data_IF_080511014143
#
_entry.id   IF_080511014143
#
_cell.length_a   1.000
_cell.length_b   1.000
_cell.length_c   1.000
_cell.angle_alpha   90.00
_cell.angle_beta   90.00
_cell.angle_gamma   90.00
#
_symmetry.space_group_name_H-M   'P 1'
#
loop_
_entity.id
_entity.type
_entity.pdbx_description
1 polymer ?
#
# COMPACT_ATOMS: atom_id res chain seq x y z
N UNK A 1 5.41 9.87 22.83
CA UNK A 1 5.04 8.87 21.38
C UNK A 1 3.42 9.03 21.20
N UNK A 2 2.99 9.82 20.34
CA UNK A 2 1.55 9.98 20.59
C UNK A 2 0.89 8.78 19.31
N UNK A 3 -0.24 8.60 20.14
CA UNK A 3 -0.80 7.04 19.25
C UNK A 3 -2.14 7.69 18.54
N UNK A 4 -1.98 8.96 17.87
CA UNK A 4 -2.83 9.19 16.69
C UNK A 4 -3.00 8.18 15.48
N UNK A 5 -3.25 6.97 15.89
CA UNK A 5 -2.78 5.78 15.03
C UNK A 5 -3.86 5.68 13.63
N UNK A 6 -2.75 5.87 12.25
CA UNK A 6 -3.62 5.79 10.91
C UNK A 6 -5.09 6.06 10.22
N UNK A 7 -6.53 5.43 11.34
CA UNK A 7 -7.80 6.43 10.63
C UNK A 7 -7.14 8.13 10.41
N UNK A 8 -6.34 8.26 10.67
CA UNK A 8 -5.21 9.86 10.41
C UNK A 8 -4.82 9.76 8.72
N UNK A 9 -4.55 8.69 8.26
CA UNK A 9 -4.00 8.75 7.40
C UNK A 9 -4.73 8.06 5.93
N UNK A 10 -5.58 8.08 6.18
CA UNK A 10 -7.10 7.71 4.76
C UNK A 10 -8.05 8.43 5.44
N UNK A 11 -8.19 9.12 6.71
CA UNK A 11 -9.30 9.84 6.96
C UNK A 11 -8.70 11.55 7.23
N UNK A 12 -7.47 11.47 7.43
CA UNK A 12 -7.14 13.25 6.82
C UNK A 12 -7.20 13.10 4.90
N UNK A 13 -7.46 12.08 4.13
CA UNK A 13 -7.86 11.83 2.92
C UNK A 13 -9.50 12.25 2.61
N UNK A 14 -9.93 11.40 3.75
CA UNK A 14 -11.62 11.52 3.69
C UNK A 14 -12.18 10.10 4.17
N UNK A 15 -12.73 11.04 5.30
CA UNK A 15 -14.23 10.78 5.93
C UNK A 15 -14.82 8.97 5.28
N UNK A 16 -14.76 8.16 6.60
CA UNK A 16 -15.67 7.31 6.51
C UNK A 16 -17.28 7.60 6.65
N UNK A 17 -18.05 7.71 5.72
CA UNK A 17 -19.31 7.76 5.60
C UNK A 17 -20.10 7.68 4.13
N UNK A 18 -20.80 6.10 4.06
CA UNK A 18 -21.42 6.05 3.09
C UNK A 18 -21.75 4.48 2.47
N UNK A 19 -22.86 3.88 2.45
CA UNK A 19 -23.44 2.60 2.64
C UNK A 19 -23.21 1.31 1.26
N UNK A 20 -23.03 0.46 1.71
CA UNK A 20 -22.55 -0.45 0.76
C UNK A 20 -23.98 -1.52 -0.05
N UNK A 21 -23.61 -0.91 -0.86
CA UNK A 21 -24.08 -1.94 -2.05
C UNK A 21 -23.71 -1.84 -3.56
N UNK A 22 -23.88 -3.47 -3.64
CA UNK A 22 -23.40 -4.09 -5.03
C UNK A 22 -22.12 -4.48 -5.38
N UNK A 23 -22.23 -5.94 -5.74
CA UNK A 23 -20.92 -6.31 -6.40
C UNK A 23 -20.25 -6.97 -5.28
N UNK A 24 -19.87 -8.73 -4.92
CA UNK A 24 -19.27 -9.18 -4.18
C UNK A 24 -17.92 -9.53 -5.62
N UNK A 25 -16.66 -9.13 -5.01
CA UNK A 25 -15.38 -9.14 -5.55
C UNK A 25 -15.11 -10.62 -5.03
N UNK A 26 -14.63 -11.57 -6.16
CA UNK A 26 -13.26 -12.49 -5.44
C UNK A 26 -12.99 -13.17 -3.97
N UNK A 27 -13.59 -13.75 -3.53
CA UNK A 27 -12.96 -14.21 -2.05
C UNK A 27 -11.85 -14.28 -1.48
N UNK A 28 -11.00 -13.31 -0.53
CA UNK A 28 -10.38 -14.01 0.46
C UNK A 28 -9.24 -13.26 0.52
N UNK A 29 -8.96 -11.89 0.88
CA UNK A 29 -7.71 -10.77 0.84
C UNK A 29 -7.58 -9.95 1.72
N UNK A 30 -8.24 -10.66 3.29
CA UNK A 30 -8.65 -9.15 4.14
C UNK A 30 -7.23 -8.63 4.81
N UNK A 31 -7.52 -7.14 4.27
CA UNK A 31 -6.01 -6.91 4.82
C UNK A 31 -6.49 -5.36 5.28
N UNK A 32 -6.30 -5.33 6.70
CA UNK A 32 -6.42 -4.29 7.51
C UNK A 32 -5.08 -3.67 7.40
N UNK A 33 -5.57 -1.86 6.52
CA UNK A 33 -4.58 -1.33 6.00
C UNK A 33 -4.53 0.09 7.69
N UNK A 34 -5.05 -0.13 8.49
CA UNK A 34 -4.96 0.56 9.94
C UNK A 34 -3.95 0.57 10.19
N UNK A 35 -2.52 0.73 9.55
CA UNK A 35 -1.08 1.57 9.97
C UNK A 35 -0.53 1.59 8.60
N UNK A 36 0.43 2.76 8.31
CA UNK A 36 2.19 2.62 7.47
C UNK A 36 2.00 1.54 7.10
N UNK A 37 2.78 1.11 8.60
CA UNK A 37 3.35 -0.54 8.84
C UNK A 37 3.05 -1.37 7.86
N UNK A 38 0.98 -1.56 8.50
CA UNK A 38 0.48 -3.01 7.98
C UNK A 38 -0.06 -2.56 6.29
N UNK A 39 0.81 -1.60 5.66
CA UNK A 39 1.02 -0.76 4.33
C UNK A 39 1.89 -1.63 3.74
N UNK A 40 3.12 -1.23 4.58
CA UNK A 40 4.21 -1.49 4.05
C UNK A 40 4.46 -3.06 3.96
N UNK A 41 4.22 -3.70 5.45
CA UNK A 41 3.63 -5.29 5.36
C UNK A 41 3.39 -5.66 4.05
N UNK A 42 1.59 -5.45 3.65
CA UNK A 42 1.24 -6.14 2.70
C UNK A 42 1.98 -5.85 1.82
N UNK A 43 2.65 -4.46 0.98
CA UNK A 43 3.37 -4.51 0.23
C UNK A 43 4.12 -5.33 -0.19
N UNK A 44 5.39 -5.76 0.72
CA UNK A 44 6.41 -6.74 0.58
C UNK A 44 6.00 -7.79 0.90
N UNK A 45 4.43 -8.33 1.43
CA UNK A 45 4.33 -9.64 1.12
C UNK A 45 3.61 -10.18 -0.11
N UNK A 46 3.35 -8.92 -0.73
CA UNK A 46 3.14 -8.91 -2.19
C UNK A 46 3.69 -9.05 -3.06
N UNK A 47 4.80 -7.90 -3.45
CA UNK A 47 5.49 -8.05 -4.24
C UNK A 47 7.15 -8.75 -4.16
N UNK A 48 7.41 -8.93 -2.81
CA UNK A 48 8.56 -9.79 -2.47
C UNK A 48 8.17 -10.16 -1.19
N UNK A 49 8.02 -11.62 -1.76
CA UNK A 49 7.39 -12.54 -1.14
C UNK A 49 8.15 -13.22 -0.10
N UNK A 50 9.44 -13.31 -0.49
CA UNK A 50 10.58 -13.68 0.64
C UNK A 50 10.93 -12.34 1.36
N UNK A 51 10.87 -11.53 1.65
CA UNK A 51 11.28 -10.00 1.74
C UNK A 51 10.46 -10.29 3.31
N UNK A 52 11.19 -9.30 4.15
CA UNK A 52 11.06 -9.27 5.73
C UNK A 52 10.87 -7.93 5.99
N UNK A 53 9.62 -7.35 6.17
CA UNK A 53 9.38 -5.78 6.62
C UNK A 53 9.61 -5.58 7.67
N UNK A 54 10.33 -3.90 7.36
CA UNK A 54 11.17 -3.69 8.54
C UNK A 54 10.37 -2.22 9.33
N UNK A 55 10.44 -1.32 8.40
CA UNK A 55 9.16 -0.57 8.44
C UNK A 55 8.79 0.64 7.31
N UNK A 56 7.71 1.85 7.73
CA UNK A 56 7.47 2.08 6.63
C UNK A 56 7.09 4.29 7.10
N UNK A 57 7.59 4.46 5.42
CA UNK A 57 6.90 5.80 6.12
C UNK A 57 6.59 6.43 4.86
N UNK A 58 5.20 7.36 5.01
CA UNK A 58 4.86 8.41 4.20
C UNK A 58 5.76 9.58 3.85
N UNK A 59 6.19 9.43 2.07
CA UNK A 59 7.28 10.26 1.81
C UNK A 59 6.97 11.51 0.94
N UNK A 60 5.46 11.59 0.05
CA UNK A 60 4.87 12.11 -0.25
C UNK A 60 2.89 12.01 0.11
N UNK A 61 2.58 12.92 0.37
CA UNK A 61 0.65 12.97 0.56
C UNK A 61 0.18 13.25 -0.97
N UNK A 62 1.32 13.17 -2.16
CA UNK A 62 0.73 13.71 -3.65
C UNK A 62 1.60 12.56 -4.51
N UNK A 63 0.90 11.91 -5.44
CA UNK A 63 1.49 11.13 -6.14
C UNK A 63 1.63 11.90 -8.12
N UNK A 64 2.21 12.20 -8.14
CA UNK A 64 2.05 12.82 -9.57
C UNK A 64 1.49 12.11 -10.74
N UNK A 65 1.48 10.70 -10.61
CA UNK A 65 1.30 10.19 -11.17
C UNK A 65 -0.13 9.32 -11.09
N UNK A 66 -1.15 10.18 -9.88
CA UNK A 66 -2.49 9.83 -9.63
C UNK A 66 -3.48 9.78 -10.61
N UNK A 67 -3.34 10.99 -11.71
CA UNK A 67 -4.40 10.91 -12.46
C UNK A 67 -4.93 10.01 -13.59
N UNK A 68 -3.34 9.34 -13.79
CA UNK A 68 -3.35 8.53 -15.16
C UNK A 68 -3.99 6.67 -14.53
N UNK A 69 -4.31 7.03 -13.35
CA UNK A 69 -5.25 5.82 -12.27
C UNK A 69 -6.62 6.43 -12.21
N UNK A 70 -6.88 7.60 -12.70
CA UNK A 70 -8.17 7.99 -12.02
C UNK A 70 -8.38 7.98 -10.06
N UNK A 71 -7.10 8.02 -9.61
CA UNK A 71 -7.62 8.02 -8.23
C UNK A 71 -7.96 9.28 -8.08
N UNK A 72 -8.91 9.21 -6.46
CA UNK A 72 -9.13 10.71 -5.37
C UNK A 72 -8.18 11.10 -5.15
N UNK A 73 -7.48 10.06 -4.29
CA UNK A 73 -6.16 10.08 -3.67
C UNK A 73 -5.08 9.52 -3.53
N UNK A 74 -4.20 10.01 -3.09
CA UNK A 74 -2.40 9.11 -3.37
C UNK A 74 -1.84 9.61 -2.29
N UNK A 75 -0.82 8.90 -1.93
CA UNK A 75 0.26 9.01 -1.26
C UNK A 75 1.58 8.01 -1.62
N UNK A 76 2.54 8.65 -1.68
CA UNK A 76 3.92 7.48 -1.64
C UNK A 76 4.55 7.44 -0.34
N UNK A 77 4.81 6.14 -0.22
CA UNK A 77 5.22 5.11 1.27
C UNK A 77 6.62 4.82 0.46
N UNK A 78 7.25 5.36 1.72
CA UNK A 78 8.86 4.16 1.45
C UNK A 78 8.62 2.89 2.27
N UNK A 79 8.71 1.84 1.96
CA UNK A 79 9.16 0.64 2.87
C UNK A 79 10.43 0.00 3.04
N UNK A 80 11.27 -0.05 4.25
CA UNK A 80 12.31 -1.25 4.26
C UNK A 80 12.35 -2.07 4.59
N UNK A 81 12.65 -2.90 4.05
CA UNK A 81 12.63 -4.46 4.11
C UNK A 81 14.27 -5.35 4.27
N UNK A 82 14.52 -6.52 4.49
CA UNK A 82 15.72 -6.83 4.54
C UNK A 82 14.97 -8.68 3.27
N UNK A 83 16.06 -8.77 2.63
CA UNK A 83 16.23 -10.21 1.52
C UNK A 83 16.19 -11.38 2.67
N UNK A 84 15.15 -11.72 2.87
CA UNK A 84 14.57 -13.30 3.64
C UNK A 84 15.95 -14.07 3.13
N UNK A 85 16.74 -14.07 1.73
CA UNK A 85 17.85 -14.91 1.90
C UNK A 85 19.38 -14.44 2.12
N UNK A 86 19.03 -13.03 1.40
CA UNK A 86 20.68 -12.31 1.88
C UNK A 86 20.93 -11.93 3.11
N UNK A 87 19.52 -10.99 3.70
CA UNK A 87 19.66 -10.55 4.94
C UNK A 87 20.02 -8.93 4.81
N UNK A 88 20.60 -8.74 3.43
CA UNK A 88 20.61 -7.15 3.12
C UNK A 88 19.67 -6.44 3.24
N UNK A 89 19.63 -5.20 3.57
CA UNK A 89 18.87 -3.90 3.63
C UNK A 89 17.98 -3.10 2.09
N UNK A 90 16.74 -3.50 2.20
CA UNK A 90 16.31 -2.49 0.88
C UNK A 90 15.13 -1.64 1.14
N UNK A 91 15.01 -0.80 0.19
CA UNK A 91 13.89 0.30 -0.24
C UNK A 91 12.61 0.11 -1.44
N UNK A 92 11.99 0.42 -0.81
CA UNK A 92 10.51 0.21 -2.11
C UNK A 92 9.80 1.41 -1.86
N UNK A 93 10.12 2.23 -2.72
CA UNK A 93 9.04 3.38 -2.88
C UNK A 93 7.60 2.85 -3.63
N UNK A 94 6.40 3.03 -3.43
CA UNK A 94 4.80 2.87 -3.46
C UNK A 94 4.28 4.19 -3.64
N UNK A 95 3.42 3.78 -4.75
CA UNK A 95 2.57 5.20 -4.95
C UNK A 95 1.42 3.60 -4.18
N UNK A 96 0.42 4.58 -3.24
CA UNK A 96 -0.95 4.19 -3.18
C UNK A 96 -2.04 5.24 -3.52
N UNK A 97 -2.73 4.49 -4.06
CA UNK A 97 -3.84 5.55 -4.50
C UNK A 97 -5.33 4.92 -3.89
N UNK A 98 -6.09 5.54 -3.84
CA UNK A 98 -7.52 5.54 -3.93
C UNK A 98 -8.43 5.76 -4.23
N UNK A 99 -9.83 5.24 -4.57
CA UNK A 99 -11.02 5.73 -5.33
C UNK A 99 -12.23 4.65 -5.15
N UNK A 100 -13.20 5.10 -4.97
CA UNK A 100 -14.49 4.90 -4.22
C UNK A 100 -14.49 3.52 -2.92
N UNK A 101 -13.80 3.93 -2.01
CA UNK A 101 -13.02 2.71 -0.99
C UNK A 101 -12.58 1.78 -1.25
N UNK A 102 -12.03 2.03 -2.55
CA UNK A 102 -11.00 0.81 -3.15
C UNK A 102 -9.35 1.45 -2.94
N UNK A 103 -8.79 0.64 -2.57
CA UNK A 103 -7.09 1.27 -2.81
C UNK A 103 -6.77 0.42 -4.03
N UNK A 104 -5.58 0.82 -4.36
CA UNK A 104 -4.29 0.28 -5.15
C UNK A 104 -2.80 0.93 -4.94
N UNK A 105 -2.06 0.01 -5.72
CA UNK A 105 -0.57 0.43 -5.41
C UNK A 105 0.01 -0.01 -6.43
N UNK A 106 1.07 1.35 -7.00
CA UNK A 106 1.98 1.34 -7.98
C UNK A 106 3.44 1.69 -7.76
N UNK A 107 4.75 0.27 -7.95
CA UNK A 107 6.04 0.29 -7.78
C UNK A 107 6.40 1.60 -8.11
N UNK A 108 7.10 2.47 -7.63
CA UNK A 108 7.82 4.03 -8.60
C UNK A 108 9.11 3.47 -8.31
N UNK A 109 9.89 2.86 -7.19
CA UNK A 109 11.16 2.50 -7.55
C UNK A 109 11.78 1.73 -6.34
N UNK A 110 12.57 0.59 -6.97
CA UNK A 110 12.99 -0.11 -5.97
C UNK A 110 14.27 -1.03 -5.98
N UNK A 111 15.17 -0.83 -4.98
CA UNK A 111 16.87 -1.63 -5.62
C UNK A 111 17.07 -2.58 -4.77
N UNK A 112 15.64 -3.34 -4.90
CA UNK A 112 16.06 -4.56 -4.31
C UNK A 112 17.15 -5.40 -5.79
N UNK A 113 17.73 -6.45 -5.32
CA UNK A 113 18.50 -7.32 -6.19
C UNK A 113 17.43 -8.35 -7.30
N UNK A 114 16.33 -8.72 -6.20
CA UNK A 114 15.25 -9.71 -7.13
C UNK A 114 13.87 -8.79 -7.21
N UNK A 115 13.68 -8.55 -8.38
CA UNK A 115 12.56 -7.50 -9.26
C UNK A 115 11.02 -7.95 -8.41
N UNK A 116 10.47 -7.01 -8.22
CA UNK A 116 9.12 -7.06 -7.78
C UNK A 116 8.29 -8.12 -8.73
N UNK A 117 7.32 -9.17 -8.01
CA UNK A 117 6.64 -10.40 -8.00
C UNK A 117 5.59 -9.04 -9.17
N UNK A 118 5.52 -9.19 -10.37
CA UNK A 118 4.34 -9.13 -11.55
C UNK A 118 3.10 -9.80 -11.20
N UNK A 119 1.91 -8.82 -11.13
CA UNK A 119 0.75 -9.46 -10.53
C UNK A 119 0.61 -9.97 -9.10
N UNK A 120 0.82 -8.94 -8.64
CA UNK A 120 0.54 -8.41 -6.94
C UNK A 120 -0.98 -7.94 -6.94
N UNK A 121 -1.18 -8.37 -6.09
CA UNK A 121 -3.13 -8.04 -6.05
C UNK A 121 -3.27 -6.53 -5.33
N UNK A 122 -2.15 -6.28 -5.18
CA UNK A 122 -2.44 -4.73 -5.09
C UNK A 122 -2.16 -3.65 -6.20
N UNK A 123 -1.78 -4.65 -7.36
CA UNK A 123 -1.39 -3.56 -8.19
C UNK A 123 -3.08 -3.45 -9.50
N UNK A 124 -4.45 -3.90 -8.45
CA UNK A 124 -5.59 -3.63 -8.99
C UNK A 124 -6.26 -2.87 -8.28
N UNK A 125 -7.31 -2.57 -8.38
CA UNK A 125 -8.45 -1.76 -7.45
C UNK A 125 -9.10 -2.96 -6.34
N UNK A 126 -8.60 -2.92 -4.67
CA UNK A 126 -8.72 -3.91 -3.96
C UNK A 126 -9.35 -3.10 -2.90
N UNK A 127 -10.82 -3.84 -2.27
CA UNK A 127 -11.42 -2.94 -1.29
C UNK A 127 -10.66 -3.26 0.12
N UNK A 128 -9.51 -2.29 1.03
CA UNK A 128 -9.41 -2.48 2.38
C UNK A 128 -10.45 -3.10 3.10
N UNK A 129 -10.23 -3.90 3.86
CA UNK A 129 -11.46 -4.81 4.83
C UNK A 129 -10.84 -4.19 6.27
#
# INVERSE_FOLDING_TARGET
MDPSNILAIIQLIGSLSGNPEFGTPPEDRNISLASVGEVGEAVIKCYHPTGRFRAAQVVANRWQGASMYSAEKSAVVRVFWNGGLTGNGYTTDVALMQRGGMVRSYVIADNAMVPPKKNCWLESWTRPQ
#
